data_IF_900111609654
#
_entry.id   IF_900111609654
#
_cell.length_a   1.000
_cell.length_b   1.000
_cell.length_c   1.000
_cell.angle_alpha   90.00
_cell.angle_beta   90.00
_cell.angle_gamma   90.00
#
_symmetry.space_group_name_H-M   'P 1'
#
loop_
_entity.id
_entity.type
_entity.pdbx_description
1 polymer ?
#
# COMPACT_ATOMS: atom_id res chain seq x y z
N UNK A 1 14.17 -7.53 35.65
CA UNK A 1 13.24 -6.61 35.64
C UNK A 1 13.85 -5.65 35.02
N UNK A 2 14.25 -5.64 33.65
CA UNK A 2 15.15 -4.63 32.71
C UNK A 2 14.28 -3.81 32.40
N UNK A 3 14.95 -2.44 32.83
CA UNK A 3 14.21 -1.39 32.64
C UNK A 3 13.04 -0.96 31.18
N UNK A 4 11.98 -0.68 31.09
CA UNK A 4 11.17 -1.07 29.81
C UNK A 4 11.29 0.15 29.42
N UNK A 5 12.70 0.70 28.89
CA UNK A 5 13.02 1.79 27.92
C UNK A 5 11.46 1.30 26.59
N UNK A 6 10.68 2.60 26.38
CA UNK A 6 9.87 2.38 25.06
C UNK A 6 10.79 2.50 23.77
N UNK A 7 10.54 1.54 23.16
CA UNK A 7 11.20 1.22 21.92
C UNK A 7 11.37 2.03 21.19
N UNK A 8 10.31 3.39 21.01
CA UNK A 8 10.31 4.91 20.37
C UNK A 8 11.39 5.48 20.97
N UNK A 9 11.54 5.75 22.27
CA UNK A 9 12.74 5.95 22.65
C UNK A 9 14.13 5.96 21.81
N UNK A 10 14.44 4.68 22.63
CA UNK A 10 15.40 4.16 21.95
C UNK A 10 15.82 4.04 20.04
N UNK A 11 14.95 3.91 19.63
CA UNK A 11 14.72 4.21 18.25
C UNK A 11 15.23 5.68 17.42
N UNK A 12 14.35 6.52 18.19
CA UNK A 12 14.76 7.93 18.45
C UNK A 12 16.59 8.50 18.42
N UNK A 13 16.80 8.15 19.38
CA UNK A 13 18.53 8.60 19.87
C UNK A 13 18.77 7.96 19.24
N UNK A 14 18.86 6.46 18.39
CA UNK A 14 19.74 5.36 17.40
C UNK A 14 19.56 6.55 15.81
N UNK A 15 18.20 6.82 15.77
CA UNK A 15 18.03 7.39 14.12
C UNK A 15 17.29 8.40 14.18
N UNK A 16 17.79 9.80 14.76
CA UNK A 16 16.99 11.10 14.88
C UNK A 16 16.62 11.76 13.70
N UNK A 17 17.43 11.36 12.78
CA UNK A 17 16.99 11.90 11.23
C UNK A 17 16.34 11.45 10.44
N UNK A 18 16.62 10.21 10.31
CA UNK A 18 15.45 9.13 9.93
C UNK A 18 14.05 8.78 10.62
N UNK A 19 13.48 9.08 11.58
CA UNK A 19 12.31 9.29 12.32
C UNK A 19 11.81 10.32 12.13
N UNK A 20 10.66 10.47 11.37
CA UNK A 20 10.00 11.56 11.56
C UNK A 20 8.40 11.64 12.41
N UNK A 21 8.09 10.72 12.84
CA UNK A 21 7.14 10.47 14.16
C UNK A 21 7.00 9.25 14.86
N UNK A 22 6.78 9.37 16.16
CA UNK A 22 6.89 8.40 16.46
C UNK A 22 5.27 8.40 17.50
N UNK A 23 4.55 7.45 17.70
CA UNK A 23 2.76 7.46 18.01
C UNK A 23 2.98 5.52 19.15
N UNK A 24 2.40 6.04 20.05
CA UNK A 24 2.16 4.92 21.06
C UNK A 24 0.87 5.02 21.23
N UNK A 25 -0.08 4.13 20.71
CA UNK A 25 -1.67 3.65 20.86
C UNK A 25 -1.85 2.46 21.71
N UNK A 26 -2.03 1.98 22.89
CA UNK A 26 -3.28 1.00 23.40
C UNK A 26 -1.81 -0.46 23.49
N UNK A 27 -0.69 0.46 23.55
CA UNK A 27 0.73 -1.09 23.20
C UNK A 27 0.82 -1.47 21.61
N UNK A 28 0.49 -0.21 21.08
CA UNK A 28 0.90 -0.57 19.69
C UNK A 28 1.57 0.32 19.11
N UNK A 29 3.31 0.36 19.30
CA UNK A 29 4.33 1.09 19.08
C UNK A 29 4.56 1.37 17.73
N UNK A 30 4.16 2.82 17.08
CA UNK A 30 4.72 3.19 15.50
C UNK A 30 5.21 3.75 15.37
N UNK A 31 5.91 3.96 14.19
CA UNK A 31 7.42 4.62 14.00
C UNK A 31 7.10 4.91 12.38
N UNK A 32 7.05 6.30 12.18
CA UNK A 32 7.01 6.23 10.61
C UNK A 32 8.49 7.38 10.61
N UNK A 33 9.58 6.61 9.41
CA UNK A 33 10.37 6.63 9.05
C UNK A 33 10.72 7.35 8.02
N UNK A 34 11.73 8.04 7.35
CA UNK A 34 11.83 8.21 5.79
C UNK A 34 12.13 6.90 5.25
N UNK A 35 12.02 7.17 3.90
CA UNK A 35 12.75 5.90 2.74
C UNK A 35 13.66 5.69 2.91
N UNK A 36 15.06 6.77 3.11
CA UNK A 36 16.51 6.54 2.62
C UNK A 36 16.96 5.65 3.82
N UNK A 37 17.44 4.89 3.00
CA UNK A 37 18.23 3.59 4.30
C UNK A 37 17.50 2.63 4.89
N UNK A 38 16.41 2.36 4.45
CA UNK A 38 15.46 1.66 4.55
C UNK A 38 16.12 0.31 5.47
N UNK A 39 16.93 -0.20 4.18
CA UNK A 39 17.21 -1.95 4.37
C UNK A 39 18.64 -2.01 5.84
N UNK A 40 18.49 -0.62 5.27
CA UNK A 40 19.79 -0.31 6.38
C UNK A 40 18.96 -0.57 8.01
N UNK A 41 18.28 0.44 8.42
CA UNK A 41 17.24 0.56 9.88
C UNK A 41 16.53 -1.27 9.70
N UNK A 42 15.85 -1.06 9.06
CA UNK A 42 15.64 -2.88 9.14
C UNK A 42 16.39 -4.19 9.42
N UNK A 43 17.59 -3.69 9.04
CA UNK A 43 19.07 -4.76 9.18
C UNK A 43 19.24 -4.55 10.88
N UNK A 44 19.45 -3.30 11.60
CA UNK A 44 19.48 -3.21 12.39
C UNK A 44 18.29 -3.64 13.73
N UNK A 45 17.23 -3.28 13.19
CA UNK A 45 15.84 -4.08 14.15
C UNK A 45 15.91 -5.12 14.30
N UNK A 46 16.63 -6.19 12.98
CA UNK A 46 15.96 -7.41 13.17
C UNK A 46 17.75 -8.18 14.21
N UNK A 47 18.89 -7.35 13.87
CA UNK A 47 20.16 -7.77 13.90
C UNK A 47 20.26 -7.45 15.63
N UNK A 48 19.62 -6.18 16.19
CA UNK A 48 19.94 -5.62 17.37
C UNK A 48 19.37 -6.63 18.70
N UNK A 49 20.26 -7.25 19.45
CA UNK A 49 20.23 -8.43 20.40
C UNK A 49 19.04 -7.93 21.59
N UNK A 50 18.58 -6.18 21.68
CA UNK A 50 17.73 -6.30 22.49
C UNK A 50 16.27 -5.73 22.04
N UNK A 51 16.20 -5.40 20.95
CA UNK A 51 15.08 -5.65 19.90
C UNK A 51 14.44 -6.91 19.08
N UNK A 52 15.84 -7.37 18.53
CA UNK A 52 15.31 -8.76 17.82
C UNK A 52 13.91 -9.10 17.11
N UNK A 53 13.74 -8.09 16.48
CA UNK A 53 12.41 -8.53 15.50
C UNK A 53 12.73 -9.17 14.20
N UNK A 54 12.49 -10.69 14.70
CA UNK A 54 12.69 -11.37 13.58
C UNK A 54 11.84 -11.97 12.83
N UNK A 55 10.37 -12.06 13.47
CA UNK A 55 9.22 -11.96 12.14
C UNK A 55 9.06 -10.73 11.08
N UNK A 56 8.86 -10.86 10.51
CA UNK A 56 7.93 -9.58 9.44
C UNK A 56 6.55 -10.49 9.06
N UNK A 57 5.05 -9.43 9.88
CA UNK A 57 4.24 -10.53 9.97
C UNK A 57 3.40 -9.93 8.59
N UNK A 58 3.63 -8.44 8.01
CA UNK A 58 2.75 -7.87 6.77
C UNK A 58 3.34 -7.00 6.52
N UNK A 59 3.59 -6.42 5.03
CA UNK A 59 3.80 -5.34 4.46
C UNK A 59 2.24 -5.13 3.51
N UNK A 60 2.11 -4.17 4.11
CA UNK A 60 0.61 -3.04 3.37
C UNK A 60 0.90 -1.37 2.60
N UNK A 61 0.27 -1.39 2.00
CA UNK A 61 -0.16 0.36 1.60
C UNK A 61 -1.05 0.98 2.01
N UNK A 62 -1.27 1.85 2.00
CA UNK A 62 -2.13 2.78 2.76
C UNK A 62 -1.99 4.29 1.17
N UNK A 63 -3.11 4.35 0.94
CA UNK A 63 -3.33 5.26 -0.14
C UNK A 63 -4.35 6.41 0.24
N UNK A 64 -3.93 7.59 0.57
CA UNK A 64 -4.25 8.85 1.26
C UNK A 64 -4.91 9.81 0.73
N UNK A 65 -5.17 9.56 -1.12
CA UNK A 65 -5.51 10.47 -1.84
C UNK A 65 -6.24 11.61 -1.38
N UNK A 66 -5.85 13.03 -1.65
CA UNK A 66 -6.64 13.95 -0.99
C UNK A 66 -7.01 14.24 0.78
N UNK A 67 -6.06 13.56 1.32
CA UNK A 67 -6.02 13.28 2.77
C UNK A 67 -4.67 13.68 3.55
N UNK A 68 -3.71 13.30 2.55
CA UNK A 68 -2.14 13.40 2.95
C UNK A 68 -0.79 13.46 1.76
N UNK A 69 -0.15 14.13 2.17
CA UNK A 69 0.94 14.05 1.36
C UNK A 69 2.33 14.14 2.40
N UNK A 70 3.31 13.18 1.66
CA UNK A 70 2.90 12.10 0.91
C UNK A 70 1.78 10.94 0.82
N UNK A 71 0.95 10.77 -0.13
CA UNK A 71 0.08 9.98 -0.75
C UNK A 71 -0.07 8.48 -0.68
N UNK A 72 1.44 7.92 -0.81
CA UNK A 72 1.16 6.66 -0.49
C UNK A 72 1.64 6.41 0.71
N UNK A 73 1.27 5.82 1.74
CA UNK A 73 2.25 5.18 3.29
C UNK A 73 2.59 3.29 3.27
N UNK A 74 3.63 2.92 2.80
CA UNK A 74 3.79 1.66 3.31
C UNK A 74 4.22 1.43 4.36
N UNK A 75 3.41 0.36 4.98
CA UNK A 75 3.34 -0.11 6.69
C UNK A 75 4.01 -1.56 6.62
N UNK A 76 5.21 -1.42 7.44
CA UNK A 76 5.76 -2.93 7.81
C UNK A 76 5.46 -3.21 9.46
N UNK A 77 4.93 -4.22 9.58
CA UNK A 77 4.45 -5.00 10.73
C UNK A 77 5.45 -6.07 11.17
N UNK A 78 6.05 -6.17 11.92
CA UNK A 78 6.96 -5.87 12.78
C UNK A 78 7.02 -7.02 13.90
N UNK A 79 7.08 -8.40 14.57
CA UNK A 79 7.16 -8.58 15.76
C UNK A 79 8.35 -9.30 16.07
N UNK A 80 8.81 -9.18 17.59
CA UNK A 80 10.09 -9.83 18.00
C UNK A 80 9.19 -11.23 18.86
N UNK A 81 9.96 -12.49 18.34
CA UNK A 81 9.11 -13.76 19.07
C UNK A 81 9.65 -14.08 20.34
N UNK A 82 11.31 -13.21 20.82
CA UNK A 82 11.49 -13.54 21.84
C UNK A 82 11.09 -12.56 22.91
N UNK A 83 10.60 -11.44 22.85
CA UNK A 83 10.17 -10.50 23.61
C UNK A 83 8.44 -10.23 23.51
N UNK A 84 8.23 -10.91 22.35
CA UNK A 84 6.35 -10.84 21.99
C UNK A 84 6.17 -9.40 21.76
N UNK A 85 6.66 -8.28 21.87
CA UNK A 85 6.45 -6.91 21.13
C UNK A 85 6.38 -6.71 19.61
N UNK A 86 5.83 -6.65 19.49
CA UNK A 86 4.72 -5.61 17.99
C UNK A 86 6.23 -4.37 17.99
N UNK A 87 6.41 -4.30 16.50
CA UNK A 87 6.43 -2.90 15.76
C UNK A 87 5.60 -2.29 14.51
N UNK A 88 5.34 -1.19 14.94
CA UNK A 88 4.95 -0.84 13.15
C UNK A 88 5.47 0.25 12.92
N UNK A 89 6.48 0.11 11.62
CA UNK A 89 6.88 1.00 11.12
C UNK A 89 5.97 1.39 9.52
N UNK A 90 6.22 3.31 9.44
CA UNK A 90 5.56 3.33 8.39
C UNK A 90 6.05 4.41 7.39
N UNK A 91 6.09 4.06 6.20
CA UNK A 91 7.25 5.15 5.56
C UNK A 91 5.97 5.67 4.20
N UNK A 92 6.41 7.08 4.70
CA UNK A 92 5.51 7.79 3.70
C UNK A 92 6.11 8.08 2.18
N UNK A 93 5.57 7.84 1.03
CA UNK A 93 6.25 7.76 -0.05
C UNK A 93 5.19 9.07 -1.27
N UNK A 94 6.42 10.00 -2.26
CA UNK A 94 5.30 10.17 -3.00
C UNK A 94 4.91 9.72 -4.15
N UNK A 95 3.49 10.57 -4.78
CA UNK A 95 2.88 10.03 -5.97
C UNK A 95 3.42 9.95 -7.03
N UNK A 96 4.50 10.58 -7.45
CA UNK A 96 5.47 10.82 -8.78
C UNK A 96 6.67 9.46 -8.73
N UNK A 97 7.14 9.15 -7.87
CA UNK A 97 7.89 8.11 -7.94
C UNK A 97 8.09 7.50 -6.78
N UNK A 98 7.09 6.18 -6.62
CA UNK A 98 6.76 5.68 -5.07
C UNK A 98 7.60 4.56 -5.02
N UNK A 99 9.12 4.75 -4.98
CA UNK A 99 9.80 3.75 -4.92
C UNK A 99 10.62 3.31 -3.10
N UNK A 100 10.69 2.15 -2.89
CA UNK A 100 11.39 1.82 -1.64
C UNK A 100 12.42 0.63 -1.84
N UNK A 101 13.37 0.77 -0.70
CA UNK A 101 14.13 -0.57 -0.67
C UNK A 101 13.65 -2.16 -0.63
N UNK A 102 14.18 -3.31 -1.06
CA UNK A 102 13.42 -4.51 -0.97
C UNK A 102 14.03 -4.92 0.44
N UNK A 103 12.69 -5.52 1.68
CA UNK A 103 13.33 -6.01 2.53
C UNK A 103 13.27 -7.63 2.15
N UNK A 104 13.44 -8.28 0.79
CA UNK A 104 13.28 -9.74 0.94
C UNK A 104 15.08 -10.24 0.69
N UNK A 105 16.28 -9.23 1.31
CA UNK A 105 17.30 -9.92 1.63
C UNK A 105 17.51 -9.89 3.00
N UNK A 106 16.53 -9.48 4.04
CA UNK A 106 16.70 -9.81 5.44
C UNK A 106 15.27 -11.02 5.63
N UNK A 107 14.16 -10.86 4.69
CA UNK A 107 12.76 -11.92 4.93
C UNK A 107 12.34 -12.03 3.75
N UNK A 108 12.82 -13.55 4.14
CA UNK A 108 12.55 -13.87 2.90
C UNK A 108 10.73 -14.40 2.11
N UNK A 109 9.88 -14.16 3.81
CA UNK A 109 8.63 -13.72 3.61
C UNK A 109 8.30 -12.48 3.10
N UNK A 110 9.02 -11.57 2.78
CA UNK A 110 9.02 -10.60 1.84
C UNK A 110 8.36 -10.49 0.94
N UNK A 111 9.31 -11.33 0.43
CA UNK A 111 8.79 -11.47 -1.37
C UNK A 111 7.45 -11.58 -1.86
N UNK A 112 6.29 -12.29 -1.17
CA UNK A 112 4.94 -12.04 -1.76
C UNK A 112 4.49 -10.87 -1.19
N UNK A 113 4.80 -9.94 -0.11
CA UNK A 113 4.00 -9.24 0.10
C UNK A 113 4.38 -8.05 -0.44
N UNK A 114 5.48 -7.99 -0.73
CA UNK A 114 6.05 -6.89 -1.62
C UNK A 114 5.73 -6.90 -3.05
N UNK A 115 5.29 -7.92 -3.76
CA UNK A 115 4.67 -8.50 -5.10
C UNK A 115 3.10 -8.12 -4.80
N UNK A 116 2.44 -8.05 -3.79
CA UNK A 116 1.08 -7.60 -2.97
C UNK A 116 0.96 -6.32 -3.42
N UNK A 117 1.86 -5.64 -2.61
CA UNK A 117 1.66 -4.04 -2.57
C UNK A 117 1.95 -3.58 -4.15
N UNK A 118 3.03 -4.24 -4.66
CA UNK A 118 3.30 -3.60 -6.26
C UNK A 118 2.37 -3.78 -7.12
N UNK A 119 1.50 -5.02 -7.36
CA UNK A 119 0.25 -5.30 -7.86
C UNK A 119 -1.20 -4.59 -7.70
N UNK A 120 -1.12 -4.08 -6.14
CA UNK A 120 -1.96 -3.36 -5.31
C UNK A 120 -2.15 -2.23 -5.99
N UNK A 121 -1.11 -1.77 -5.50
CA UNK A 121 -0.90 -0.11 -5.27
C UNK A 121 0.16 0.09 -6.33
N UNK A 122 1.08 -0.50 -6.99
CA UNK A 122 2.17 0.31 -8.21
C UNK A 122 3.46 0.69 -7.12
N UNK A 123 3.95 0.68 -5.93
CA UNK A 123 4.89 1.05 -5.17
C UNK A 123 6.32 -0.26 -5.79
N UNK A 124 6.87 0.28 -6.49
CA UNK A 124 8.23 0.00 -6.63
C UNK A 124 9.21 -0.60 -5.67
N UNK A 125 9.12 -1.99 -5.64
CA UNK A 125 10.32 -2.05 -4.18
C UNK A 125 11.66 -2.88 -5.14
N UNK A 126 12.87 -1.49 -4.77
CA UNK A 126 14.11 -1.31 -5.64
C UNK A 126 15.32 -2.85 -4.46
N UNK A 127 15.81 -3.86 -6.11
CA UNK A 127 16.23 -4.95 -5.43
C UNK A 127 15.62 -6.14 -5.16
N UNK A 128 14.31 -6.46 -5.22
CA UNK A 128 13.69 -7.33 -5.63
C UNK A 128 13.93 -8.23 -6.43
N UNK A 129 13.84 -8.88 -5.98
CA UNK A 129 14.41 -10.74 -6.91
C UNK A 129 13.30 -10.88 -8.34
N UNK A 130 11.79 -10.52 -7.99
CA UNK A 130 11.35 -11.32 -9.02
C UNK A 130 9.59 -10.37 -8.52
N UNK A 131 9.61 -9.18 -9.22
CA UNK A 131 8.62 -8.17 -9.29
C UNK A 131 7.73 -8.11 -10.37
N UNK A 132 6.70 -8.99 -10.19
CA UNK A 132 5.45 -9.72 -11.03
C UNK A 132 4.28 -9.67 -10.12
N UNK A 133 3.13 -10.09 -11.47
CA UNK A 133 1.76 -9.87 -10.56
C UNK A 133 1.75 -11.00 -10.06
N UNK A 134 0.70 -11.17 -8.98
CA UNK A 134 0.10 -11.78 -8.02
C UNK A 134 -1.05 -12.54 -7.96
N UNK A 135 -2.08 -11.44 -7.86
CA UNK A 135 -3.58 -11.51 -7.43
C UNK A 135 -3.91 -11.39 -8.59
N UNK A 136 -3.52 -10.36 -9.73
CA UNK A 136 -3.77 -9.77 -11.05
C UNK A 136 -3.46 -10.46 -12.40
N UNK A 137 -4.45 -10.93 -13.17
CA UNK A 137 -3.99 -11.46 -14.39
C UNK A 137 -2.90 -10.72 -15.12
N UNK A 138 -2.23 -11.31 -16.39
CA UNK A 138 -1.18 -10.57 -16.88
C UNK A 138 -1.39 -9.13 -17.19
N UNK A 139 -2.51 -9.63 -17.90
CA UNK A 139 -3.27 -8.13 -18.57
C UNK A 139 -3.91 -7.44 -18.22
N UNK A 140 -3.75 -7.20 -16.65
CA UNK A 140 -4.59 -6.24 -15.73
C UNK A 140 -4.23 -4.73 -16.17
N UNK A 141 -4.67 -4.32 -16.45
CA UNK A 141 -4.59 -2.44 -16.32
C UNK A 141 -4.60 -1.48 -14.76
N UNK A 142 -3.71 -1.11 -14.31
CA UNK A 142 -3.65 -0.29 -13.33
C UNK A 142 -3.53 -1.31 -12.03
N UNK A 143 -4.02 -0.27 -11.10
CA UNK A 143 -3.82 -0.79 -9.52
C UNK A 143 -4.97 -0.43 -8.75
N UNK A 144 -6.23 -1.68 -8.38
CA UNK A 144 -6.71 -1.77 -8.15
C UNK A 144 -7.70 -1.01 -6.54
N UNK A 145 -6.67 -1.17 -5.77
CA UNK A 145 -6.31 -0.58 -4.25
C UNK A 145 -6.39 1.13 -4.50
N UNK A 146 -5.56 1.82 -5.40
CA UNK A 146 -5.68 2.96 -5.60
C UNK A 146 -7.12 3.87 -5.48
N UNK A 147 -7.19 5.08 -4.66
CA UNK A 147 -8.30 5.54 -4.29
C UNK A 147 -8.78 6.09 -5.91
N UNK A 148 -7.77 6.27 -7.06
CA UNK A 148 -8.87 7.02 -8.30
C UNK A 148 -8.44 5.88 -9.25
N UNK A 149 -8.40 4.45 -8.84
CA UNK A 149 -9.04 3.53 -9.28
C UNK A 149 -10.89 3.27 -9.24
N UNK A 150 -11.52 3.26 -10.59
CA UNK A 150 -12.91 3.16 -10.61
C UNK A 150 -13.16 1.89 -9.99
N UNK A 151 -13.94 1.89 -8.32
CA UNK A 151 -14.24 1.02 -8.06
C UNK A 151 -15.11 -0.35 -9.33
N UNK A 152 -16.00 -0.12 -10.47
CA UNK A 152 -17.11 -0.56 -11.35
C UNK A 152 -16.43 -0.82 -12.24
N UNK A 153 -14.88 -0.90 -12.64
CA UNK A 153 -14.05 -0.67 -13.62
C UNK A 153 -13.92 -2.05 -14.01
N UNK A 154 -14.59 -3.14 -14.70
CA UNK A 154 -14.89 -4.39 -14.90
C UNK A 154 -14.16 -4.71 -16.38
N UNK A 155 -13.10 -5.94 -16.12
CA UNK A 155 -12.00 -5.67 -17.11
C UNK A 155 -11.81 -7.83 -17.71
N UNK A 156 -13.47 -8.23 -18.07
CA UNK A 156 -13.21 -9.77 -18.26
C UNK A 156 -12.17 -10.04 -19.38
N UNK A 157 -11.77 -11.42 -19.07
CA UNK A 157 -10.60 -11.70 -20.17
C UNK A 157 -11.39 -12.34 -21.07
N UNK A 158 -12.46 -13.10 -21.20
CA UNK A 158 -13.14 -13.80 -22.03
C UNK A 158 -14.67 -13.24 -21.86
N UNK A 159 -15.25 -12.48 -23.19
CA UNK A 159 -16.56 -11.90 -23.58
C UNK A 159 -17.45 -12.63 -22.72
N UNK A 160 -18.50 -11.60 -21.66
CA UNK A 160 -19.27 -12.30 -21.71
C UNK A 160 -20.43 -13.33 -22.57
N UNK A 161 -20.95 -14.72 -22.03
CA UNK A 161 -21.68 -15.08 -23.20
C UNK A 161 -22.94 -14.70 -22.89
N UNK A 162 -23.78 -14.40 -23.81
CA UNK A 162 -25.50 -13.79 -23.74
C UNK A 162 -26.00 -15.06 -23.59
N UNK A 163 -26.82 -15.22 -22.52
CA UNK A 163 -27.53 -16.54 -22.23
C UNK A 163 -28.61 -16.15 -22.11
N UNK A 164 -29.59 -16.28 -22.82
CA UNK A 164 -31.21 -16.00 -23.44
C UNK A 164 -32.15 -16.52 -22.46
N UNK A 165 -32.61 -15.51 -21.39
CA UNK A 165 -33.90 -16.33 -20.15
C UNK A 165 -33.47 -15.92 -18.78
N UNK A 166 -32.17 -15.66 -18.70
CA UNK A 166 -31.65 -15.42 -17.59
C UNK A 166 -31.89 -13.53 -16.91
N UNK A 167 -31.86 -13.51 -15.57
CA UNK A 167 -32.23 -12.21 -15.16
C UNK A 167 -30.80 -11.80 -14.71
N UNK A 168 -30.67 -11.05 -15.41
CA UNK A 168 -29.30 -9.80 -15.36
C UNK A 168 -29.92 -8.74 -15.10
N UNK A 169 -29.70 -8.19 -14.01
CA UNK A 169 -30.23 -6.75 -13.16
C UNK A 169 -29.55 -5.75 -14.58
N UNK A 170 -30.19 -5.06 -15.50
CA UNK A 170 -29.62 -4.44 -16.39
C UNK A 170 -29.23 -2.89 -15.63
N UNK A 171 -29.17 -2.78 -14.22
CA UNK A 171 -28.87 -1.72 -13.32
C UNK A 171 -27.45 -1.97 -13.32
N UNK A 172 -26.63 -3.30 -13.25
CA UNK A 172 -25.70 -3.27 -13.00
C UNK A 172 -24.23 -3.62 -14.27
N UNK A 173 -24.52 -3.11 -15.79
CA UNK A 173 -24.08 -2.64 -16.70
C UNK A 173 -24.49 -1.39 -17.06
N UNK A 174 -24.84 -0.37 -16.74
CA UNK A 174 -25.47 0.89 -17.07
C UNK A 174 -25.17 2.12 -16.21
N UNK A 175 -24.62 2.02 -14.65
CA UNK A 175 -24.42 3.34 -14.38
C UNK A 175 -23.33 3.99 -15.00
N UNK A 176 -22.21 3.36 -15.00
CA UNK A 176 -21.27 4.80 -15.68
C UNK A 176 -21.28 4.87 -17.14
N UNK A 177 -22.15 4.21 -18.06
CA UNK A 177 -22.42 4.50 -19.39
C UNK A 177 -23.51 5.49 -19.44
N UNK A 178 -24.58 5.07 -18.63
CA UNK A 178 -25.73 6.50 -18.40
C UNK A 178 -24.86 7.70 -17.82
N UNK A 179 -24.03 7.28 -17.02
CA UNK A 179 -23.91 9.19 -16.34
C UNK A 179 -22.78 9.59 -17.55
N UNK A 180 -22.12 8.71 -18.32
CA UNK A 180 -21.11 9.26 -19.29
C UNK A 180 -22.02 10.16 -20.61
N UNK A 181 -23.30 9.35 -21.04
CA UNK A 181 -24.55 10.11 -22.08
C UNK A 181 -25.05 10.73 -21.60
N UNK A 182 -25.04 10.97 -20.23
CA UNK A 182 -25.95 11.88 -19.71
C UNK A 182 -24.97 13.69 -19.53
N UNK A 183 -23.82 13.18 -18.70
CA UNK A 183 -22.56 14.35 -19.22
C UNK A 183 -22.33 14.92 -20.37
N UNK A 184 -22.43 14.00 -21.21
CA UNK A 184 -22.82 14.21 -22.90
C UNK A 184 -23.23 15.42 -23.37
N UNK A 185 -24.67 14.86 -22.86
CA UNK A 185 -25.82 15.62 -23.11
C UNK A 185 -25.90 17.04 -22.44
N UNK A 186 -25.32 16.88 -21.25
CA UNK A 186 -25.77 18.27 -20.59
C UNK A 186 -25.03 19.44 -20.90
N UNK A 187 -23.56 18.91 -21.35
CA UNK A 187 -22.15 19.54 -22.18
C UNK A 187 -23.20 20.58 -23.57
N UNK A 188 -23.81 19.28 -24.18
CA UNK A 188 -24.12 20.04 -25.51
C UNK A 188 -25.45 20.83 -25.51
N UNK A 189 -25.93 20.81 -24.40
CA UNK A 189 -27.22 21.72 -24.37
C UNK A 189 -27.02 23.53 -23.54
N UNK A 190 -25.44 23.02 -22.80
CA UNK A 190 -24.88 24.66 -22.20
C UNK A 190 -24.54 25.24 -23.46
N UNK A 191 -23.95 24.43 -24.50
CA UNK A 191 -23.26 25.45 -25.61
C UNK A 191 -24.39 25.44 -27.08
N UNK A 192 -25.90 24.97 -26.64
CA UNK A 192 -26.80 25.58 -27.53
C UNK A 192 -27.31 26.95 -27.21
N UNK A 193 -27.37 27.37 -25.26
CA UNK A 193 -28.02 28.40 -24.62
C UNK A 193 -27.05 29.36 -24.34
N UNK A 194 -25.89 29.11 -25.07
CA UNK A 194 -24.93 30.65 -25.53
C UNK A 194 -24.39 30.95 -26.59
N UNK A 195 -24.97 30.59 -27.40
CA UNK A 195 -24.88 31.13 -28.69
C UNK A 195 -26.19 31.60 -29.45
#
# INVERSE_FOLDING_TARGET
>A
MAEDRPILEYLKERWPERILETQDFRGDETVVMRPEGLREAFRALKEDPKLAFNFLTDITCVDYLGKKEPRFEVVYHLCSMRTGRRLRVKVPLPEADPSVESLTPLWHGANWLEREVWDMFGIRFLGHPDLRRILLYEEFQGHPLRKDYPVNLWQPLVPEREVKGTFVDDRSRNKLMWLKQKFSAERTEADRKTS
#
